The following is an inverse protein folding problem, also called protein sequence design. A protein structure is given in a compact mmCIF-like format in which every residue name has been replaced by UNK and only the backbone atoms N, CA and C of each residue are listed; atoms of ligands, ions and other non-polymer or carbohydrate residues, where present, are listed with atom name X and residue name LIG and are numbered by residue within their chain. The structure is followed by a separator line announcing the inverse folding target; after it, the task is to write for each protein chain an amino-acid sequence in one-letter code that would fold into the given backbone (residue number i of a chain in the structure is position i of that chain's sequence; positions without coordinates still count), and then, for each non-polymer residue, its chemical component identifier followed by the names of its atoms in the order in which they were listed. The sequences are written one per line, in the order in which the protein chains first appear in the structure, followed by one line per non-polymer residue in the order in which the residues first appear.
data_IF_589465809853
#
_entry.id   IF_589465809853
#
_cell.length_a   1.000
_cell.length_b   1.000
_cell.length_c   1.000
_cell.angle_alpha   90.00
_cell.angle_beta   90.00
_cell.angle_gamma   90.00
#
_symmetry.space_group_name_H-M   'P 1'
#
loop_
_entity.id
_entity.type
_entity.pdbx_description
1 polymer ?
#
# COMPACT_ATOMS: atom_id res chain seq x y z
N UNK A 1 3.26 23.76 -5.27
CA UNK A 1 3.49 22.82 -4.35
C UNK A 1 3.17 23.27 -2.86
N UNK A 2 2.49 21.76 -2.35
CA UNK A 2 2.40 22.18 -0.93
C UNK A 2 3.72 22.56 0.03
N UNK A 3 4.16 22.97 1.21
CA UNK A 3 4.29 23.39 1.92
C UNK A 3 5.63 21.98 2.57
N UNK A 4 4.57 21.03 2.22
CA UNK A 4 4.67 19.50 2.86
C UNK A 4 6.28 19.04 1.86
N UNK A 5 5.91 19.30 0.97
CA UNK A 5 6.60 18.34 0.01
C UNK A 5 8.12 19.54 -0.62
N UNK A 6 8.02 20.73 -0.43
CA UNK A 6 9.04 21.25 0.21
C UNK A 6 10.13 21.18 1.39
N UNK A 7 9.07 20.33 2.54
CA UNK A 7 10.37 20.45 3.70
C UNK A 7 11.06 18.76 3.56
N UNK A 8 10.50 18.00 2.71
CA UNK A 8 10.69 16.67 2.65
C UNK A 8 12.19 16.89 1.63
N UNK A 9 12.14 17.79 0.50
CA UNK A 9 13.22 17.91 -0.27
C UNK A 9 14.46 18.77 0.39
N UNK A 10 14.11 19.47 1.53
CA UNK A 10 15.21 20.44 2.38
C UNK A 10 15.66 19.34 3.20
N UNK A 11 15.08 18.14 3.63
CA UNK A 11 15.48 17.23 5.23
C UNK A 11 15.76 15.93 4.37
N UNK A 12 15.61 15.92 3.30
CA UNK A 12 15.72 14.12 3.23
C UNK A 12 17.08 13.71 2.24
N UNK A 13 17.56 13.11 3.16
CA UNK A 13 19.01 12.50 1.70
C UNK A 13 17.72 11.16 0.94
N UNK A 14 17.20 11.86 -0.11
CA UNK A 14 16.48 11.24 -1.29
C UNK A 14 15.99 11.97 -2.23
N UNK A 15 15.55 10.92 -3.23
CA UNK A 15 15.71 11.60 -4.69
C UNK A 15 14.49 12.45 -5.04
N UNK A 16 15.19 13.80 -5.78
CA UNK A 16 14.22 14.60 -6.00
C UNK A 16 13.60 14.77 -7.83
N UNK A 17 12.19 14.55 -7.74
CA UNK A 17 11.85 14.66 -9.15
C UNK A 17 12.32 15.78 -9.83
N UNK A 18 12.39 15.44 -11.07
CA UNK A 18 13.01 16.50 -12.18
C UNK A 18 11.85 17.39 -12.13
N UNK A 19 10.51 17.09 -12.33
CA UNK A 19 9.64 18.16 -12.76
C UNK A 19 9.15 18.41 -11.49
N UNK A 20 9.01 18.22 -10.13
CA UNK A 20 9.42 19.32 -9.09
C UNK A 20 10.17 19.59 -8.70
N UNK A 21 11.54 19.88 -9.12
CA UNK A 21 12.53 20.44 -9.10
C UNK A 21 12.24 21.99 -10.34
N UNK A 22 11.47 21.47 -11.58
CA UNK A 22 11.33 22.25 -12.33
C UNK A 22 10.38 23.39 -11.77
N UNK A 23 8.83 22.92 -11.01
CA UNK A 23 8.03 23.35 -10.38
C UNK A 23 8.42 23.91 -9.31
N UNK A 24 9.31 24.08 -8.52
CA UNK A 24 10.51 24.65 -7.52
C UNK A 24 10.71 25.57 -7.93
N UNK A 25 11.83 25.27 -9.08
CA UNK A 25 12.66 26.32 -9.30
C UNK A 25 11.93 27.50 -9.79
N UNK A 26 10.66 27.51 -10.35
CA UNK A 26 9.68 28.58 -11.23
C UNK A 26 9.69 29.51 -9.97
N UNK A 27 8.88 28.52 -9.06
CA UNK A 27 8.21 29.36 -7.48
C UNK A 27 8.99 30.20 -7.02
N UNK A 28 10.53 29.75 -7.26
CA UNK A 28 11.92 30.26 -6.18
C UNK A 28 12.31 31.57 -7.22
N UNK A 29 11.97 31.50 -8.55
CA UNK A 29 12.32 32.35 -9.22
C UNK A 29 14.04 32.33 -9.63
N UNK A 30 14.18 30.84 -9.53
CA UNK A 30 15.41 30.55 -10.10
C UNK A 30 15.67 30.90 -11.71
N UNK A 31 17.00 31.40 -11.71
CA UNK A 31 17.28 31.91 -13.34
C UNK A 31 16.97 30.76 -14.21
N UNK A 32 17.03 31.11 -15.57
CA UNK A 32 16.81 29.41 -16.21
C UNK A 32 17.75 28.82 -16.75
N UNK A 33 18.94 29.34 -16.69
CA UNK A 33 20.31 28.87 -16.41
C UNK A 33 20.35 27.65 -15.40
N UNK A 34 20.19 27.85 -14.12
CA UNK A 34 20.42 27.34 -13.24
C UNK A 34 18.92 26.40 -12.78
N UNK A 35 17.94 26.86 -13.52
CA UNK A 35 16.45 25.70 -13.32
C UNK A 35 16.99 24.64 -13.99
N UNK A 36 17.62 24.72 -15.54
CA UNK A 36 17.91 23.80 -15.98
C UNK A 36 18.88 22.61 -15.89
N UNK A 37 19.88 23.41 -15.20
CA UNK A 37 21.27 22.27 -14.41
C UNK A 37 20.57 21.60 -13.08
N UNK A 38 20.02 22.17 -12.69
CA UNK A 38 18.61 21.53 -11.35
C UNK A 38 17.92 20.62 -11.65
N UNK A 39 17.09 20.76 -13.05
CA UNK A 39 16.41 19.77 -13.61
C UNK A 39 17.45 18.73 -13.97
N UNK A 40 18.55 18.88 -14.67
CA UNK A 40 19.48 17.73 -15.46
C UNK A 40 20.06 17.49 -14.54
N UNK A 41 20.05 17.64 -12.91
CA UNK A 41 21.15 16.82 -11.93
C UNK A 41 19.89 16.08 -11.34
N UNK A 42 18.45 16.71 -11.51
CA UNK A 42 17.31 15.89 -10.38
C UNK A 42 16.88 14.39 -12.01
N UNK A 43 17.40 14.54 -13.25
CA UNK A 43 16.98 13.69 -14.34
C UNK A 43 17.80 12.91 -13.90
N UNK A 44 19.36 13.21 -13.93
CA UNK A 44 20.46 12.73 -13.89
C UNK A 44 20.92 11.11 -12.02
N UNK A 45 19.79 12.36 -11.62
CA UNK A 45 20.05 11.48 -9.73
C UNK A 45 19.06 10.61 -9.87
N UNK A 46 20.00 9.31 -10.24
CA UNK A 46 19.59 7.84 -10.07
C UNK A 46 19.40 7.38 -8.59
N UNK A 47 18.59 7.51 -8.16
CA UNK A 47 18.71 6.12 -6.62
C UNK A 47 19.38 4.95 -7.39
N UNK A 48 20.25 5.01 -6.52
CA UNK A 48 21.31 3.50 -6.60
C UNK A 48 20.93 2.68 -5.87
N UNK A 49 19.90 3.33 -4.71
CA UNK A 49 19.83 2.27 -3.42
C UNK A 49 18.55 2.06 -3.34
N UNK A 50 18.22 0.85 -3.08
CA UNK A 50 16.68 0.29 -3.31
C UNK A 50 16.43 -0.83 -4.13
N UNK A 51 15.77 -1.56 -3.08
CA UNK A 51 15.81 -3.45 -3.44
C UNK A 51 14.89 -3.22 -5.11
N UNK A 52 14.15 -2.15 -5.68
CA UNK A 52 13.13 -2.21 -6.63
C UNK A 52 13.65 -1.75 -7.28
N UNK A 53 15.25 -1.11 -7.28
CA UNK A 53 16.00 -0.94 -8.81
C UNK A 53 16.16 -1.96 -9.89
N UNK A 54 16.69 -3.02 -9.77
CA UNK A 54 16.39 -4.09 -10.45
C UNK A 54 15.31 -4.52 -11.59
N UNK A 55 14.20 -3.81 -11.02
CA UNK A 55 12.59 -4.05 -11.28
C UNK A 55 12.39 -2.78 -12.21
N UNK A 56 13.23 -1.57 -12.29
CA UNK A 56 12.61 -0.33 -12.86
C UNK A 56 12.03 -0.31 -13.97
N UNK A 57 12.65 -1.05 -14.76
CA UNK A 57 12.09 -1.34 -16.46
C UNK A 57 10.38 -2.16 -16.72
N UNK A 58 10.21 -2.52 -15.51
CA UNK A 58 9.26 -3.42 -15.62
C UNK A 58 8.03 -2.58 -14.44
N UNK A 59 8.21 -2.61 -13.88
CA UNK A 59 7.26 -1.94 -12.52
C UNK A 59 6.27 -0.47 -13.60
N UNK A 60 5.08 -0.80 -13.14
CA UNK A 60 4.35 0.08 -13.41
C UNK A 60 4.25 1.48 -13.24
N UNK A 61 4.01 2.53 -13.93
CA UNK A 61 4.20 3.99 -13.19
C UNK A 61 3.94 3.86 -11.51
N UNK A 62 2.71 3.85 -11.24
CA UNK A 62 2.15 3.48 -9.89
C UNK A 62 2.96 2.97 -9.09
N UNK A 63 3.31 1.50 -9.85
CA UNK A 63 4.91 0.98 -8.69
C UNK A 63 5.61 2.02 -8.17
N UNK A 64 6.63 2.57 -9.29
CA UNK A 64 8.08 3.10 -9.27
C UNK A 64 7.48 4.58 -8.54
N UNK A 65 6.10 4.59 -8.23
CA UNK A 65 5.85 6.19 -7.05
C UNK A 65 5.49 5.44 -5.76
N UNK A 66 5.43 4.77 -5.31
CA UNK A 66 4.53 3.51 -4.39
C UNK A 66 5.88 3.31 -3.45
N UNK A 67 6.60 2.17 -4.38
CA UNK A 67 7.77 1.57 -3.26
C UNK A 67 8.72 2.65 -2.53
N UNK A 68 9.13 3.52 -3.48
CA UNK A 68 10.15 4.36 -2.68
C UNK A 68 9.39 5.13 -1.26
N UNK A 69 7.95 5.25 -1.56
CA UNK A 69 6.75 5.85 -0.16
C UNK A 69 6.68 4.92 0.87
N UNK A 70 6.62 3.61 0.16
CA UNK A 70 6.36 2.61 1.09
C UNK A 70 7.37 2.29 2.13
N UNK A 71 8.62 2.08 1.24
CA UNK A 71 9.63 2.19 2.01
C UNK A 71 10.40 3.07 3.35
N UNK A 72 10.07 4.17 2.89
CA UNK A 72 10.37 5.23 3.75
C UNK A 72 9.31 5.96 4.83
N UNK A 73 8.08 4.77 4.71
CA UNK A 73 7.26 5.03 5.83
C UNK A 73 7.61 4.21 6.79
N UNK A 74 6.95 5.07 7.84
CA UNK A 74 6.90 4.28 9.79
C UNK A 74 6.33 3.79 9.77
N UNK A 75 4.71 4.24 9.23
CA UNK A 75 3.52 4.03 9.75
C UNK A 75 2.92 3.87 8.61
N UNK A 76 2.03 2.93 8.54
CA UNK A 76 1.39 2.39 7.05
C UNK A 76 -0.17 2.27 7.56
N UNK A 77 -1.22 2.65 7.08
CA UNK A 77 -3.12 2.21 7.68
C UNK A 77 -3.13 1.83 6.00
N UNK A 78 -4.18 0.86 6.51
CA UNK A 78 -4.60 0.32 5.16
C UNK A 78 -5.80 -0.01 5.16
N UNK A 79 -7.17 0.62 4.58
CA UNK A 79 -8.54 -0.11 4.38
C UNK A 79 -8.46 -0.77 3.11
N UNK A 80 -9.06 -2.24 3.19
CA UNK A 80 -9.23 -3.12 1.94
C UNK A 80 -10.45 -3.44 2.11
N UNK A 81 -11.17 -3.18 0.87
CA UNK A 81 -12.56 -3.75 0.51
C UNK A 81 -13.02 -4.52 -0.57
N UNK A 82 -11.89 -5.16 -1.27
CA UNK A 82 -11.42 -6.70 -2.38
C UNK A 82 -11.07 -7.23 -2.17
N UNK A 83 -9.68 -7.07 -1.73
CA UNK A 83 -8.91 -8.68 -2.05
C UNK A 83 -7.70 -7.98 -0.85
N UNK A 84 -7.38 -9.36 -0.03
CA UNK A 84 -6.34 -9.06 0.96
C UNK A 84 -5.01 -8.34 1.02
N UNK A 85 -4.73 -7.08 1.35
CA UNK A 85 -3.34 -6.60 1.04
C UNK A 85 -2.13 -6.92 0.16
N UNK A 86 -1.84 -6.29 -0.58
CA UNK A 86 -0.65 -7.05 -1.07
C UNK A 86 0.88 -7.25 -0.47
N UNK A 87 0.96 -6.46 0.85
CA UNK A 87 1.90 -7.04 2.12
C UNK A 87 1.63 -8.26 2.85
N UNK A 88 0.28 -8.96 2.78
CA UNK A 88 -0.15 -9.85 3.78
C UNK A 88 -0.56 -11.02 2.73
N UNK A 89 -0.16 -10.71 1.53
CA UNK A 89 -0.65 -12.09 0.53
C UNK A 89 0.16 -13.30 0.44
N UNK A 90 -0.11 -14.57 0.43
CA UNK A 90 0.79 -15.75 -0.07
C UNK A 90 0.82 -15.89 -1.42
N UNK A 91 1.84 -16.46 -2.02
CA UNK A 91 2.40 -16.38 -3.36
C UNK A 91 1.22 -17.00 -4.06
N UNK A 92 0.29 -18.08 -3.52
CA UNK A 92 -0.57 -18.50 -4.10
C UNK A 92 -1.91 -17.35 -4.32
N UNK A 93 -2.25 -17.04 -3.60
CA UNK A 93 -3.00 -16.17 -3.41
C UNK A 93 -2.64 -14.79 -4.87
N UNK A 94 -1.69 -14.45 -4.30
CA UNK A 94 -1.53 -13.24 -5.50
C UNK A 94 -1.31 -13.60 -6.73
N UNK A 95 -0.78 -15.14 -7.16
CA UNK A 95 -0.88 -15.95 -8.24
C UNK A 95 -2.27 -15.60 -9.06
N UNK A 96 -2.59 -15.90 -7.89
CA UNK A 96 -4.56 -16.13 -8.24
C UNK A 96 -5.47 -15.01 -8.57
N UNK A 97 -4.65 -13.79 -7.92
CA UNK A 97 -5.72 -12.44 -8.22
C UNK A 97 -5.00 -12.44 -9.85
N UNK A 98 -3.53 -12.89 -10.15
CA UNK A 98 -2.78 -12.36 -11.36
C UNK A 98 -3.37 -12.85 -12.49
N UNK A 99 -4.09 -14.41 -12.59
CA UNK A 99 -4.32 -15.01 -13.25
C UNK A 99 -5.98 -14.79 -13.08
N UNK A 100 -6.46 -14.11 -12.80
CA UNK A 100 -8.05 -13.84 -13.03
C UNK A 100 -8.56 -13.49 -14.54
N UNK A 101 -9.25 -13.38 -15.63
CA UNK A 101 -9.84 -13.65 -16.73
C UNK A 101 -9.62 -11.67 -17.18
N UNK A 102 -8.80 -11.35 -18.02
CA UNK A 102 -9.20 -10.16 -18.23
C UNK A 102 -8.16 -9.17 -17.66
N UNK A 103 -6.87 -9.67 -16.93
CA UNK A 103 -6.01 -8.91 -16.43
C UNK A 103 -4.39 -9.97 -16.55
N UNK A 104 -4.65 -11.15 -17.31
CA UNK A 104 -3.51 -11.80 -17.46
C UNK A 104 -2.34 -11.38 -18.04
N UNK A 105 -1.16 -11.42 -17.62
CA UNK A 105 -0.29 -11.48 -17.75
C UNK A 105 0.62 -12.10 -18.69
N UNK A 106 1.42 -11.87 -19.46
CA UNK A 106 2.66 -13.01 -20.03
C UNK A 106 3.17 -14.17 -19.15
N UNK A 107 2.98 -15.19 -19.56
CA UNK A 107 3.44 -16.07 -18.52
C UNK A 107 5.35 -15.89 -17.69
N UNK A 108 5.95 -15.09 -18.50
CA UNK A 108 7.86 -14.71 -17.85
C UNK A 108 7.57 -13.35 -17.12
N UNK A 109 6.09 -12.72 -17.30
CA UNK A 109 6.25 -11.47 -16.37
C UNK A 109 5.55 -11.61 -15.53
N UNK A 110 4.65 -13.05 -15.50
CA UNK A 110 3.99 -13.30 -13.98
C UNK A 110 5.26 -13.55 -12.77
N UNK A 111 6.10 -14.64 -13.13
CA UNK A 111 7.18 -15.06 -12.95
C UNK A 111 7.82 -13.72 -11.82
N UNK A 112 8.66 -12.95 -12.47
CA UNK A 112 9.36 -11.83 -11.70
C UNK A 112 8.18 -10.87 -10.71
N UNK A 113 7.26 -10.93 -11.49
CA UNK A 113 6.13 -10.04 -10.63
C UNK A 113 5.65 -10.77 -9.72
N UNK A 114 5.34 -11.81 -9.66
CA UNK A 114 5.60 -12.62 -8.28
C UNK A 114 6.56 -12.78 -7.04
N UNK A 115 7.93 -12.61 -7.61
CA UNK A 115 9.33 -12.59 -6.88
C UNK A 115 9.55 -11.21 -6.61
N UNK A 116 8.94 -9.79 -7.27
CA UNK A 116 9.10 -8.66 -6.51
C UNK A 116 7.34 -8.54 -5.76
N UNK A 117 6.55 -9.34 -5.62
CA UNK A 117 5.58 -9.22 -4.86
C UNK A 117 6.26 -9.45 -3.89
N UNK A 118 6.60 -10.97 -3.51
CA UNK A 118 7.15 -11.18 -2.47
C UNK A 118 8.21 -10.70 -1.66
N UNK A 119 9.38 -10.33 -2.24
CA UNK A 119 10.47 -9.20 -2.03
C UNK A 119 9.80 -8.24 -0.81
N UNK A 120 8.36 -6.79 -1.46
CA UNK A 120 8.31 -6.16 -0.73
C UNK A 120 7.35 -6.14 0.34
N UNK A 121 7.33 -7.89 0.66
CA UNK A 121 6.68 -7.86 1.89
C UNK A 121 7.60 -7.94 2.95
N UNK A 122 8.58 -8.26 2.70
CA UNK A 122 9.96 -8.02 3.61
C UNK A 122 10.40 -6.66 4.31
N UNK A 123 9.22 -5.44 3.85
CA UNK A 123 9.75 -4.11 4.69
C UNK A 123 9.17 -4.83 6.23
N UNK A 124 8.22 -5.60 7.03
CA UNK A 124 7.31 -5.82 8.10
C UNK A 124 8.53 -6.53 8.96
N UNK A 125 9.30 -7.32 8.23
CA UNK A 125 10.65 -8.08 8.70
C UNK A 125 11.94 -7.77 8.66
N UNK A 126 11.93 -6.11 8.47
CA UNK A 126 13.28 -5.58 8.57
C UNK A 126 13.37 -5.16 10.03
N UNK A 127 14.64 -4.62 10.83
CA UNK A 127 14.96 -4.54 11.70
C UNK A 127 14.40 -3.15 12.45
N UNK A 128 13.87 -2.30 11.26
CA UNK A 128 12.51 -1.34 12.09
C UNK A 128 11.78 -1.06 11.17
N UNK A 129 10.59 -2.19 11.52
CA UNK A 129 9.29 -2.34 9.93
C UNK A 129 8.70 -0.99 10.71
N UNK A 130 7.63 -1.03 9.55
CA UNK A 130 6.32 0.21 9.67
C UNK A 130 5.23 -0.26 10.60
N UNK A 131 4.94 0.06 11.72
CA UNK A 131 3.71 0.01 12.47
C UNK A 131 2.70 0.08 10.74
N UNK A 132 2.27 -1.23 10.85
CA UNK A 132 1.13 -1.54 9.70
C UNK A 132 0.18 -2.06 10.64
N UNK A 133 -1.59 -0.97 10.09
CA UNK A 133 -2.61 -1.19 10.67
C UNK A 133 -3.29 -1.46 9.49
N UNK A 134 -4.13 -2.25 9.63
CA UNK A 134 -4.93 -2.97 8.36
C UNK A 134 -6.08 -3.28 8.69
N UNK A 135 -7.74 -2.82 8.07
CA UNK A 135 -8.95 -3.04 7.99
C UNK A 135 -8.64 -3.65 6.87
N UNK A 136 -9.66 -4.93 7.39
CA UNK A 136 -10.62 -5.69 6.21
C UNK A 136 -11.74 -5.85 6.11
N UNK A 137 -12.07 -5.31 5.07
CA UNK A 137 -14.21 -5.29 5.22
C UNK A 137 -14.27 -6.83 5.33
N UNK A 138 -14.79 -7.70 5.50
CA UNK A 138 -15.50 -8.70 5.88
C UNK A 138 -15.41 -9.63 4.06
N UNK A 139 -15.97 -8.58 3.64
CA UNK A 139 -15.98 -9.41 2.05
C UNK A 139 -14.45 -9.81 1.71
N UNK A 140 -13.45 -9.41 1.94
CA UNK A 140 -12.05 -9.68 1.99
C UNK A 140 -11.87 -11.21 2.18
N UNK A 141 -12.25 -11.52 3.78
CA UNK A 141 -12.86 -12.59 3.89
C UNK A 141 -13.62 -13.75 3.03
N UNK A 142 -14.50 -13.25 2.74
CA UNK A 142 -15.61 -13.74 2.32
C UNK A 142 -15.57 -14.53 0.76
N UNK A 143 -14.72 -13.46 -0.56
CA UNK A 143 -14.40 -13.46 -1.22
C UNK A 143 -13.71 -14.33 -1.97
N UNK A 144 -14.11 -15.74 -3.01
CA UNK A 144 -13.60 -16.64 -2.97
C UNK A 144 -12.31 -16.49 -4.44
N UNK A 145 -10.94 -16.66 -4.01
CA UNK A 145 -9.69 -16.30 -4.78
C UNK A 145 -9.55 -17.56 -4.75
N UNK A 146 -8.74 -17.97 -5.62
CA UNK A 146 -7.63 -19.15 -6.15
C UNK A 146 -8.25 -20.30 -5.31
N UNK A 147 -9.91 -20.33 -4.98
CA UNK A 147 -10.26 -21.81 -4.18
C UNK A 147 -10.57 -21.83 -3.07
N UNK A 148 -10.39 -23.03 -2.36
CA UNK A 148 -10.62 -23.22 -0.57
C UNK A 148 -9.20 -23.10 -0.47
N UNK A 149 -8.58 -24.16 -0.99
CA UNK A 149 -7.08 -23.90 -0.25
C UNK A 149 -6.60 -22.81 -0.29
N UNK A 150 -6.12 -22.31 -1.52
CA UNK A 150 -5.44 -20.94 -1.04
C UNK A 150 -6.40 -20.28 -0.07
N UNK A 151 -7.31 -19.66 -0.47
CA UNK A 151 -7.90 -18.92 0.79
C UNK A 151 -7.76 -19.29 2.01
N UNK A 152 -7.90 -21.25 2.45
CA UNK A 152 -7.96 -20.97 4.03
C UNK A 152 -5.92 -20.86 4.13
N UNK A 153 -5.08 -21.16 3.14
CA UNK A 153 -3.66 -20.98 3.44
C UNK A 153 -3.63 -19.21 3.41
N UNK A 154 -4.27 -18.52 2.94
CA UNK A 154 -4.14 -17.10 2.39
C UNK A 154 -4.92 -16.46 4.19
N UNK A 155 -5.82 -17.09 4.93
CA UNK A 155 -5.88 -16.31 6.20
C UNK A 155 -5.05 -17.30 7.13
N UNK A 156 -4.63 -18.14 7.22
CA UNK A 156 -3.69 -18.76 8.05
C UNK A 156 -2.21 -17.28 7.83
N UNK A 157 -1.88 -17.17 6.95
CA UNK A 157 -1.02 -15.90 7.11
C UNK A 157 -1.67 -15.00 7.40
N UNK A 158 -2.85 -14.10 7.69
CA UNK A 158 -3.13 -13.26 8.19
C UNK A 158 -3.44 -13.77 9.73
N UNK A 159 -3.91 -14.59 10.10
CA UNK A 159 -3.48 -14.81 12.00
C UNK A 159 -1.95 -14.97 12.13
N UNK A 160 -1.53 -15.71 11.50
CA UNK A 160 0.44 -15.34 12.09
C UNK A 160 0.85 -14.10 11.84
N UNK A 161 0.38 -13.16 11.06
CA UNK A 161 1.20 -11.95 10.70
C UNK A 161 0.12 -11.07 12.02
N UNK A 162 -1.04 -11.43 12.63
CA UNK A 162 -1.57 -10.44 13.15
C UNK A 162 -0.98 -10.63 14.72
N UNK A 163 -0.01 -11.31 14.70
CA UNK A 163 1.00 -11.81 16.42
C UNK A 163 2.00 -10.69 16.46
N UNK A 164 2.07 -10.54 14.73
CA UNK A 164 3.46 -9.49 14.70
C UNK A 164 3.23 -8.21 15.14
N UNK A 165 4.38 -7.55 16.22
CA UNK A 165 4.05 -6.23 17.03
C UNK A 165 3.74 -5.48 16.38
N UNK A 166 4.74 -5.33 15.03
CA UNK A 166 4.07 -3.95 14.29
C UNK A 166 2.35 -4.17 13.24
N UNK A 167 1.96 -5.68 13.32
CA UNK A 167 1.06 -5.60 12.62
C UNK A 167 -0.05 -6.16 13.17
N UNK A 168 -1.41 -4.60 13.07
CA UNK A 168 -2.59 -4.93 13.57
C UNK A 168 -3.45 -4.94 12.29
N UNK A 169 -4.73 -5.96 12.32
CA UNK A 169 -5.16 -6.72 11.38
C UNK A 169 -6.92 -6.61 12.35
N UNK A 170 -7.62 -5.65 11.77
CA UNK A 170 -8.90 -5.52 12.70
C UNK A 170 -9.97 -5.91 11.25
N UNK A 171 -10.73 -6.42 11.25
CA UNK A 171 -11.88 -6.85 10.60
C UNK A 171 -13.43 -5.40 10.67
N UNK A 172 -14.09 -5.22 9.63
CA UNK A 172 -15.15 -4.30 9.58
C UNK A 172 -16.40 -5.85 9.51
N UNK A 173 -17.52 -6.30 10.01
CA UNK A 173 -18.45 -6.97 9.97
C UNK A 173 -19.81 -6.20 9.68
N UNK A 174 -20.05 -7.34 7.96
CA UNK A 174 -21.50 -6.89 7.83
C UNK A 174 -22.09 -6.34 8.12
N UNK A 175 -22.56 -6.87 9.73
CA UNK A 175 -23.39 -6.30 10.82
C UNK A 175 -23.18 -4.76 11.26
N UNK A 176 -21.97 -4.26 11.14
CA UNK A 176 -21.85 -2.91 11.56
C UNK A 176 -22.62 -1.34 10.50
N UNK A 177 -22.35 -2.47 9.24
CA UNK A 177 -23.61 -0.96 8.42
C UNK A 177 -22.54 -0.55 7.62
N UNK A 178 -22.95 0.30 6.33
CA UNK A 178 -22.23 0.75 5.77
C UNK A 178 -21.54 2.14 6.15
N UNK A 179 -20.79 2.48 5.76
CA UNK A 179 -19.74 3.49 6.06
C UNK A 179 -19.39 4.65 4.83
N UNK A 180 -19.70 5.78 5.08
CA UNK A 180 -19.31 6.68 4.19
C UNK A 180 -18.38 7.34 4.22
N UNK A 181 -17.90 7.40 5.10
CA UNK A 181 -16.05 7.14 6.03
C UNK A 181 -15.39 6.83 4.65
N UNK A 182 -15.95 5.76 4.22
CA UNK A 182 -14.48 4.85 2.40
C UNK A 182 -15.20 4.52 2.00
N UNK A 183 -16.12 5.16 0.97
CA UNK A 183 -16.53 5.06 -0.08
C UNK A 183 -15.49 3.87 -1.03
N UNK A 184 -14.27 4.07 -0.97
CA UNK A 184 -13.24 2.94 -1.54
C UNK A 184 -12.18 2.33 -0.58
N UNK A 185 -11.00 1.13 -0.97
CA UNK A 185 -10.04 1.13 -0.40
C UNK A 185 -8.82 2.18 -0.41
N UNK A 186 -8.19 2.38 0.04
CA UNK A 186 -7.35 2.76 0.24
C UNK A 186 -6.15 3.15 1.54
N UNK A 187 -4.66 3.49 1.19
CA UNK A 187 -3.61 3.87 1.76
C UNK A 187 -3.25 4.83 2.52
N UNK A 188 -2.75 5.48 4.04
CA UNK A 188 -1.91 6.49 4.22
C UNK A 188 -1.00 5.83 4.42
N UNK A 189 0.20 6.28 3.53
CA UNK A 189 1.85 5.94 4.00
C UNK A 189 1.97 7.49 5.07
N UNK A 190 2.57 6.83 6.28
CA UNK A 190 3.03 8.15 7.63
C UNK A 190 4.35 8.03 7.53
N UNK A 191 4.94 8.55 8.22
CA UNK A 191 6.21 8.92 8.34
C UNK A 191 6.72 9.66 9.96
N UNK A 192 7.30 10.33 10.48
CA UNK A 192 7.42 11.25 11.81
C UNK A 192 6.56 12.63 11.77
N UNK A 193 6.61 13.30 10.65
CA UNK A 193 6.19 14.15 10.25
C UNK A 193 4.28 13.91 9.83
N UNK A 194 3.16 13.91 10.30
CA UNK A 194 2.14 13.61 9.80
C UNK A 194 1.17 14.34 8.73
N UNK A 195 1.85 16.05 8.43
CA UNK A 195 1.34 16.91 7.62
C UNK A 195 2.30 16.74 6.07
N UNK A 196 3.38 15.53 6.10
CA UNK A 196 3.64 15.07 5.08
C UNK A 196 3.09 13.04 4.78
N UNK A 197 2.17 13.00 5.45
CA UNK A 197 1.34 11.40 5.02
C UNK A 197 0.90 12.06 3.93
N UNK A 198 1.11 11.11 3.11
CA UNK A 198 0.26 10.22 1.02
C UNK A 198 -0.64 9.43 1.34
N UNK A 199 -1.75 9.96 0.36
CA UNK A 199 -3.08 8.67 0.46
C UNK A 199 -2.42 8.32 -1.01
N UNK A 200 -2.98 6.81 -0.57
CA UNK A 200 -2.94 6.21 -2.32
C UNK A 200 -4.06 5.73 -2.11
N UNK A 201 -4.70 5.67 -3.54
CA UNK A 201 -5.49 5.11 -3.80
C UNK A 201 -5.30 4.47 -5.18
N UNK A 202 -5.82 3.02 -5.23
CA UNK A 202 -5.77 2.50 -6.45
C UNK A 202 -6.85 2.71 -7.42
N UNK A 203 -7.33 2.59 -8.85
CA UNK A 203 -8.43 2.35 -9.28
C UNK A 203 -8.08 1.25 -10.42
N UNK A 204 -8.70 1.31 -11.71
CA UNK A 204 -8.86 0.19 -12.79
C UNK A 204 -7.95 1.05 -13.71
N UNK A 205 -8.11 2.18 -13.64
CA UNK A 205 -7.43 3.28 -15.13
C UNK A 205 -6.17 3.65 -14.40
N UNK A 206 -5.76 3.84 -13.15
CA UNK A 206 -4.74 4.06 -12.16
C UNK A 206 -4.47 4.45 -11.37
N UNK A 207 -4.00 5.30 -10.63
CA UNK A 207 -3.76 5.70 -9.20
C UNK A 207 -3.88 6.83 -8.63
N UNK A 208 -3.63 7.24 -7.78
CA UNK A 208 -4.09 8.62 -7.23
C UNK A 208 -2.52 8.80 -5.54
N UNK A 209 -2.21 9.46 -5.65
CA UNK A 209 -1.34 10.14 -4.69
C UNK A 209 -1.94 11.65 -4.44
N UNK A 210 -2.19 11.22 -2.73
CA UNK A 210 -3.12 12.87 -2.68
C UNK A 210 -2.39 13.20 -1.49
N UNK A 211 -1.67 14.89 -1.08
CA UNK A 211 -0.92 15.18 -0.47
C UNK A 211 -1.67 16.68 0.29
N UNK A 212 -2.73 17.08 -0.17
CA UNK A 212 -3.86 18.04 0.42
C UNK A 212 -3.95 17.90 1.64
N UNK A 213 -4.01 18.99 2.78
CA UNK A 213 -4.77 18.65 3.86
C UNK A 213 -6.05 18.41 4.17
N UNK A 214 -6.98 18.64 3.12
CA UNK A 214 -8.70 18.31 3.35
C UNK A 214 -8.42 17.17 3.21
N UNK A 215 -7.38 16.22 1.91
CA UNK A 215 -7.56 14.66 1.50
C UNK A 215 -7.17 13.98 2.66
N UNK A 216 -5.99 14.22 3.26
CA UNK A 216 -5.38 13.96 4.63
C UNK A 216 -6.05 13.76 5.70
N UNK A 217 -7.08 14.90 6.31
CA UNK A 217 -8.06 15.02 6.96
C UNK A 217 -9.08 14.02 6.85
N UNK A 218 -9.38 14.17 6.02
CA UNK A 218 -10.49 12.78 5.62
C UNK A 218 -10.61 11.58 5.44
N UNK A 219 -9.50 11.30 4.90
CA UNK A 219 -8.76 9.78 5.17
C UNK A 219 -8.39 9.42 6.88
N UNK A 220 -7.33 9.97 7.16
CA UNK A 220 -7.06 9.69 8.41
C UNK A 220 -8.31 9.76 9.26
N UNK A 221 -9.04 10.96 9.12
CA UNK A 221 -10.45 10.93 10.11
C UNK A 221 -11.00 9.77 9.88
N UNK A 222 -11.50 9.20 8.39
CA UNK A 222 -12.43 7.69 7.92
C UNK A 222 -11.75 6.85 8.46
N UNK A 223 -10.50 6.35 8.50
CA UNK A 223 -9.67 5.42 8.96
C UNK A 223 -10.13 5.40 10.45
N UNK A 224 -9.95 6.30 11.27
CA UNK A 224 -9.75 6.46 12.75
C UNK A 224 -11.33 6.13 13.15
N UNK A 225 -12.04 6.62 12.52
CA UNK A 225 -13.73 6.17 12.19
C UNK A 225 -13.70 4.53 12.20
N UNK A 226 -13.40 4.28 11.21
CA UNK A 226 -13.69 2.72 11.28
C UNK A 226 -12.76 2.13 11.95
N UNK A 227 -11.49 2.10 12.53
CA UNK A 227 -11.25 1.56 13.38
C UNK A 227 -12.07 1.09 14.73
N UNK A 228 -12.90 1.99 14.88
CA UNK A 228 -13.93 2.01 16.21
C UNK A 228 -15.33 1.63 15.95
N UNK A 229 -15.45 1.00 14.81
CA UNK A 229 -16.70 0.23 13.94
C UNK A 229 -16.16 -1.08 13.81
N UNK A 230 -14.66 -1.47 13.71
CA UNK A 230 -14.02 -2.76 13.66
C UNK A 230 -14.23 -3.05 14.54
N UNK A 231 -14.26 -4.75 14.58
CA UNK A 231 -14.08 -5.84 15.76
C UNK A 231 -12.58 -5.48 16.46
N UNK A 232 -12.28 -5.34 17.29
CA UNK A 232 -11.27 -5.90 18.17
C UNK A 232 -10.33 -6.79 17.36
N UNK A 233 -8.61 -6.96 17.70
CA UNK A 233 -8.12 -8.06 17.12
C UNK A 233 -8.32 -9.16 17.18
N UNK A 234 -8.75 -9.82 18.95
CA UNK A 234 -9.17 -10.83 19.10
C UNK A 234 -10.03 -11.21 18.41
N UNK A 235 -10.89 -10.64 18.18
CA UNK A 235 -12.68 -11.23 17.95
C UNK A 235 -11.89 -11.02 16.34
N UNK A 236 -11.48 -10.21 15.37
CA UNK A 236 -11.52 -10.45 14.16
C UNK A 236 -10.39 -11.51 13.79
N UNK A 237 -9.60 -11.87 14.90
CA UNK A 237 -8.85 -13.11 14.64
C UNK A 237 -9.66 -14.12 14.50
N UNK A 238 -10.56 -14.69 15.72
CA UNK A 238 -11.73 -15.56 15.70
C UNK A 238 -12.25 -15.69 14.09
N UNK A 239 -12.45 -13.92 13.76
CA UNK A 239 -14.03 -13.61 12.47
C UNK A 239 -12.96 -14.62 11.25
N UNK A 240 -11.55 -14.30 10.70
CA UNK A 240 -10.62 -14.80 10.49
C UNK A 240 -10.26 -16.32 10.20
N UNK A 241 -10.58 -16.72 11.59
CA UNK A 241 -10.43 -18.49 11.62
C UNK A 241 -11.24 -19.26 11.34
N UNK A 242 -12.95 -18.97 11.45
CA UNK A 242 -14.29 -19.15 11.50
C UNK A 242 -14.56 -18.81 9.70
N UNK A 243 -13.64 -18.11 9.03
CA UNK A 243 -13.53 -17.94 7.43
C UNK A 243 -13.01 -18.99 6.86
N UNK A 244 -11.76 -19.16 7.44
CA UNK A 244 -10.96 -20.30 7.15
C UNK A 244 -11.69 -21.65 7.26
N UNK A 245 -12.94 -22.00 7.93
CA UNK A 245 -13.62 -22.97 7.98
C UNK A 245 -14.38 -22.99 7.08
N UNK A 246 -14.95 -22.25 7.31
CA UNK A 246 -15.84 -22.00 5.98
C UNK A 246 -15.47 -22.00 4.32
N UNK A 247 -14.17 -21.97 4.03
CA UNK A 247 -13.92 -22.02 2.99
C UNK A 247 -14.12 -23.40 2.70
N UNK A 248 -13.04 -23.94 3.56
CA UNK A 248 -12.35 -26.02 3.77
C UNK A 248 -13.75 -26.71 3.60
N UNK A 249 -14.81 -25.70 4.15
CA UNK A 249 -16.18 -26.62 4.29
C UNK A 249 -16.77 -26.46 2.85
N UNK A 250 -16.66 -25.95 2.01
CA UNK A 250 -17.00 -25.55 0.30
C UNK A 250 -16.24 -26.47 0.21
N UNK A 251 -15.33 -26.64 0.01
CA UNK A 251 -14.66 -27.89 -0.57
C UNK A 251 -15.25 -29.03 -1.59
N UNK A 252 -16.20 -29.41 -0.79
CA UNK A 252 -17.45 -30.42 -1.12
C UNK A 252 -18.66 -29.94 -1.69
#
# INVERSE_FOLDING_TARGET
MSKANVSRYEQSKGNVRWNQVDALCRVYGVSDTERQELIDLAKNSKVKEGWWVPYHGRLSAPMQMLLPIENESSRIRQLATNVVPGLLQTLLYAQAIKTTPGKTLEPEDAGEFLDMRMYRQKILDRASPPDYHVLLDESVLRRAVGGPAVMAEQLDLLLERGQDSNVQIQVLPFGAGAYSAALSSFIVYGGPDPLLDVIFIENTVGSLFLEEEGAREAHVGGFDFLCREALDPDSSAELIAEARKTHLRNRN
#
